data_IF_428658810228
#
_entry.id   IF_428658810228
#
_cell.length_a   1.000
_cell.length_b   1.000
_cell.length_c   1.000
_cell.angle_alpha   90.00
_cell.angle_beta   90.00
_cell.angle_gamma   90.00
#
_symmetry.space_group_name_H-M   'P 1'
#
loop_
_entity.id
_entity.type
_entity.pdbx_description
1 polymer ?
#
# COMPACT_ATOMS: atom_id res chain seq x y z
N UNK A 1 67.52 -3.45 28.70
CA UNK A 1 68.15 -4.67 27.76
C UNK A 1 67.96 -6.08 28.97
N UNK A 2 66.77 -6.67 28.47
CA UNK A 2 66.69 -8.29 29.13
C UNK A 2 65.63 -8.66 29.42
N UNK A 3 64.94 -9.21 28.21
CA UNK A 3 63.48 -9.84 28.11
C UNK A 3 63.03 -10.76 29.69
N UNK A 4 62.18 -11.35 30.20
CA UNK A 4 62.14 -12.69 30.45
C UNK A 4 60.73 -12.82 29.77
N UNK A 5 60.34 -14.08 29.15
CA UNK A 5 59.42 -15.22 29.91
C UNK A 5 57.96 -14.90 29.21
N UNK A 6 57.81 -15.77 28.09
CA UNK A 6 56.29 -16.78 27.86
C UNK A 6 55.27 -16.84 28.76
N UNK A 7 54.17 -16.23 28.06
CA UNK A 7 52.74 -16.82 28.36
C UNK A 7 52.46 -17.38 27.00
N UNK A 8 52.61 -18.99 26.44
CA UNK A 8 52.14 -19.90 25.75
C UNK A 8 50.53 -19.48 25.93
N UNK A 9 49.67 -19.68 25.19
CA UNK A 9 48.44 -19.98 24.89
C UNK A 9 47.47 -20.12 23.10
N UNK A 10 47.68 -21.31 22.91
CA UNK A 10 47.16 -21.73 21.78
C UNK A 10 45.77 -22.18 21.63
N UNK A 11 44.74 -21.49 20.87
CA UNK A 11 44.07 -22.10 20.69
C UNK A 11 43.14 -20.90 19.25
N UNK A 12 43.49 -22.21 18.32
CA UNK A 12 42.87 -23.49 18.16
C UNK A 12 41.20 -22.79 17.58
N UNK A 13 40.42 -23.17 16.54
CA UNK A 13 39.77 -23.38 16.01
C UNK A 13 38.61 -22.48 15.52
N UNK A 14 38.12 -22.05 14.28
CA UNK A 14 36.92 -21.54 14.24
C UNK A 14 36.50 -21.04 12.41
N UNK A 15 36.46 -21.56 11.83
CA UNK A 15 35.74 -21.18 10.67
C UNK A 15 34.24 -20.56 11.00
N UNK A 16 33.39 -19.64 10.09
CA UNK A 16 32.31 -19.55 9.82
C UNK A 16 31.50 -18.90 11.01
N UNK A 17 31.36 -17.19 11.07
CA UNK A 17 30.45 -16.71 11.18
C UNK A 17 30.56 -15.53 10.23
N UNK A 18 29.46 -16.07 9.02
CA UNK A 18 29.01 -15.33 8.08
C UNK A 18 28.76 -13.66 8.29
N UNK A 19 28.64 -12.39 7.60
CA UNK A 19 28.55 -11.57 7.99
C UNK A 19 26.50 -11.95 8.20
N UNK A 20 26.44 -11.66 9.39
CA UNK A 20 25.15 -11.31 9.66
C UNK A 20 24.43 -10.28 9.41
N UNK A 21 23.47 -10.80 8.24
CA UNK A 21 22.26 -9.89 7.67
C UNK A 21 22.44 -8.61 7.36
N UNK A 22 22.76 -8.46 6.58
CA UNK A 22 21.99 -7.39 5.83
C UNK A 22 20.50 -7.47 5.72
N UNK A 23 20.42 -6.19 6.95
CA UNK A 23 18.80 -6.03 6.96
C UNK A 23 18.53 -5.50 6.01
N UNK A 24 18.11 -5.89 5.05
CA UNK A 24 17.28 -5.22 3.60
C UNK A 24 15.95 -5.51 4.83
N UNK A 25 15.32 -4.36 5.26
CA UNK A 25 14.23 -3.91 5.40
C UNK A 25 14.03 -3.10 4.47
N UNK A 26 13.67 -3.69 3.51
CA UNK A 26 13.44 -3.27 2.06
C UNK A 26 11.58 -3.46 2.29
N UNK A 27 11.04 -2.53 3.11
CA UNK A 27 10.06 -2.19 3.36
C UNK A 27 9.35 -0.70 2.53
N UNK A 28 10.19 -0.21 1.95
CA UNK A 28 9.56 0.99 1.53
C UNK A 28 8.53 0.70 0.37
N UNK A 29 7.46 -0.06 1.13
CA UNK A 29 6.20 -0.01 0.82
C UNK A 29 5.08 1.01 0.55
N UNK A 30 6.26 2.03 -0.31
CA UNK A 30 5.83 3.37 -0.58
C UNK A 30 4.20 2.99 -1.37
N UNK A 31 3.43 2.93 -1.14
CA UNK A 31 2.01 2.16 -2.16
C UNK A 31 0.88 2.22 -1.38
N UNK A 32 0.79 2.03 0.01
CA UNK A 32 -0.51 1.61 0.64
C UNK A 32 -1.55 2.39 0.97
N UNK A 33 -1.29 3.61 0.94
CA UNK A 33 -2.41 4.58 1.03
C UNK A 33 -3.16 4.83 -0.16
N UNK A 34 -3.07 4.94 -1.40
CA UNK A 34 -3.59 5.26 -2.80
C UNK A 34 -4.86 3.80 -2.48
N UNK A 35 -4.41 3.02 -2.55
CA UNK A 35 -4.81 1.16 -2.31
C UNK A 35 -6.55 1.59 -1.63
N UNK A 36 -6.28 1.74 -0.24
CA UNK A 36 -7.27 1.95 0.75
C UNK A 36 -7.95 3.38 0.17
N UNK A 37 -7.83 3.90 -0.54
CA UNK A 37 -9.01 4.92 -1.00
C UNK A 37 -10.17 4.58 -2.02
N UNK A 38 -9.16 3.96 -2.76
CA UNK A 38 -10.02 3.46 -3.92
C UNK A 38 -11.15 1.79 -3.43
N UNK A 39 -10.97 1.21 -2.07
CA UNK A 39 -11.07 0.50 -1.75
C UNK A 39 -12.72 1.48 -0.74
N UNK A 40 -12.60 2.29 -0.17
CA UNK A 40 -13.54 2.92 0.47
C UNK A 40 -14.52 3.25 -0.27
N UNK A 41 -13.95 4.15 -1.60
CA UNK A 41 -14.80 4.52 -2.85
C UNK A 41 -16.14 3.32 -3.78
N UNK A 42 -15.44 2.08 -3.75
CA UNK A 42 -16.24 1.03 -4.56
C UNK A 42 -16.95 0.56 -3.22
N UNK A 43 -16.56 0.22 -1.57
CA UNK A 43 -17.76 -0.21 -0.49
C UNK A 43 -18.73 1.17 -0.52
N UNK A 44 -18.46 2.55 -0.82
CA UNK A 44 -19.48 3.37 -0.94
C UNK A 44 -20.27 3.04 -2.09
N UNK A 45 -19.68 2.58 -3.09
CA UNK A 45 -20.71 2.12 -4.28
C UNK A 45 -21.52 1.31 -4.27
N UNK A 46 -21.09 0.01 -3.18
CA UNK A 46 -22.03 -1.04 -3.13
C UNK A 46 -22.97 -0.84 -2.16
N UNK A 47 -22.66 0.19 -1.20
CA UNK A 47 -24.01 0.73 -0.43
C UNK A 47 -24.75 1.22 -1.31
N UNK A 48 -24.77 2.20 -2.06
CA UNK A 48 -25.57 2.89 -3.06
C UNK A 48 -26.24 1.85 -3.84
N UNK A 49 -25.80 0.56 -4.04
CA UNK A 49 -26.62 -0.04 -4.85
C UNK A 49 -27.46 -0.94 -4.37
N UNK A 50 -27.03 -1.37 -3.05
CA UNK A 50 -27.91 -1.74 -2.06
C UNK A 50 -29.16 -0.93 -1.48
N UNK A 51 -28.65 0.45 -1.20
CA UNK A 51 -29.48 1.47 -1.37
C UNK A 51 -30.98 1.58 -2.41
N UNK A 52 -30.56 1.13 -3.56
CA UNK A 52 -31.50 1.43 -4.64
C UNK A 52 -31.19 2.76 -5.52
N UNK A 53 -29.58 3.45 -5.16
CA UNK A 53 -29.17 4.55 -4.99
C UNK A 53 -28.04 5.15 -6.43
N UNK A 54 -27.75 3.63 -6.78
CA UNK A 54 -26.44 3.42 -7.71
C UNK A 54 -27.02 3.79 -9.28
N UNK A 55 -26.12 4.92 -9.35
CA UNK A 55 -26.42 5.03 -11.30
C UNK A 55 -26.69 6.98 -10.31
N UNK A 56 -26.92 7.48 -9.15
CA UNK A 56 -27.26 8.53 -9.04
C UNK A 56 -26.89 9.79 -8.72
N UNK A 57 -26.70 10.66 -9.07
CA UNK A 57 -25.60 11.88 -8.91
C UNK A 57 -25.51 12.41 -7.48
N UNK A 58 -24.73 12.14 -6.81
CA UNK A 58 -24.87 13.10 -5.36
C UNK A 58 -25.09 14.73 -5.09
N UNK A 59 -24.84 15.58 -6.65
CA UNK A 59 -25.08 16.73 -6.19
C UNK A 59 -26.12 17.22 -6.78
N UNK A 60 -26.85 16.80 -7.84
CA UNK A 60 -28.49 17.21 -8.49
C UNK A 60 -29.28 16.41 -8.19
N UNK A 61 -28.69 15.18 -8.05
CA UNK A 61 -30.08 14.16 -8.03
C UNK A 61 -30.37 13.67 -9.58
N UNK A 62 -29.79 14.06 -10.49
CA UNK A 62 -29.69 13.26 -11.95
C UNK A 62 -29.05 12.22 -12.21
N UNK A 63 -29.41 11.13 -13.56
CA UNK A 63 -29.15 9.35 -13.72
C UNK A 63 -27.91 9.50 -14.24
N UNK A 64 -26.71 9.41 -13.92
CA UNK A 64 -25.47 9.19 -14.42
C UNK A 64 -25.79 8.26 -15.63
N UNK A 65 -24.72 8.84 -16.77
CA UNK A 65 -24.97 7.80 -17.83
C UNK A 65 -24.27 6.75 -17.63
N UNK A 66 -24.58 5.42 -18.62
CA UNK A 66 -24.09 4.16 -18.34
C UNK A 66 -22.40 4.19 -18.69
N UNK A 67 -22.14 4.90 -19.74
CA UNK A 67 -21.17 4.81 -20.43
C UNK A 67 -19.89 5.17 -19.47
N UNK A 68 -20.23 6.22 -18.44
CA UNK A 68 -19.25 6.78 -17.29
C UNK A 68 -18.97 5.48 -16.17
N UNK A 69 -20.87 5.23 -15.72
CA UNK A 69 -20.36 3.77 -14.52
C UNK A 69 -19.78 2.53 -15.20
N UNK A 70 -19.97 2.48 -16.34
CA UNK A 70 -18.65 1.29 -17.17
C UNK A 70 -17.82 1.34 -17.32
N UNK A 71 -17.04 3.12 -17.04
CA UNK A 71 -15.88 3.30 -16.74
C UNK A 71 -14.96 2.88 -15.38
N UNK A 72 -15.63 4.05 -14.54
CA UNK A 72 -15.62 3.39 -12.97
C UNK A 72 -17.04 3.69 -12.34
N UNK A 73 -17.34 2.26 -11.96
CA UNK A 73 -18.44 2.29 -10.87
C UNK A 73 -19.19 2.91 -10.31
N UNK A 74 -17.55 3.35 -8.87
CA UNK A 74 -17.60 3.93 -8.37
C UNK A 74 -18.05 5.65 -8.51
N UNK A 75 -18.08 6.14 -9.21
CA UNK A 75 -18.16 7.36 -9.56
C UNK A 75 -19.64 8.26 -8.69
N UNK A 76 -19.41 9.34 -8.45
CA UNK A 76 -20.62 9.84 -7.48
C UNK A 76 -21.10 11.01 -8.52
N UNK A 77 -21.10 11.31 -9.26
CA UNK A 77 -21.29 12.47 -10.35
C UNK A 77 -21.64 12.43 -11.64
N UNK A 78 -22.83 12.87 -11.79
CA UNK A 78 -23.45 13.01 -13.25
C UNK A 78 -21.77 14.18 -14.22
N UNK A 79 -22.22 13.95 -15.95
CA UNK A 79 -21.37 14.58 -16.56
C UNK A 79 -21.25 15.94 -16.22
N UNK A 80 -22.64 16.65 -16.37
CA UNK A 80 -23.00 18.16 -15.86
C UNK A 80 -22.29 18.80 -14.79
N UNK A 81 -21.84 18.40 -14.06
CA UNK A 81 -21.72 18.36 -12.37
C UNK A 81 -20.16 18.08 -12.02
N UNK A 82 -19.35 17.40 -12.83
CA UNK A 82 -18.25 17.85 -12.68
C UNK A 82 -17.15 17.89 -14.15
N UNK A 83 -18.22 18.47 -14.92
CA UNK A 83 -17.93 19.18 -16.03
C UNK A 83 -16.50 20.02 -15.60
N UNK A 84 -15.44 19.82 -15.43
CA UNK A 84 -14.22 20.55 -15.70
C UNK A 84 -13.07 19.55 -16.55
#
# INVERSE_FOLDING_TARGET
>A
MKSPLDHRQADGIGMSSAPSDHACTDSEITGGQAQEDDIKRIDAALRRLEDGRFGLCLYCGDQISMKRLDRDPAIMSCGTCNED
#
